data_IF_392542968390
#
_entry.id   IF_392542968390
#
_cell.length_a   1.000
_cell.length_b   1.000
_cell.length_c   1.000
_cell.angle_alpha   90.00
_cell.angle_beta   90.00
_cell.angle_gamma   90.00
#
_symmetry.space_group_name_H-M   'P 1'
#
loop_
_entity.id
_entity.type
_entity.pdbx_description
1 polymer ?
#
# COMPACT_ATOMS: atom_id res chain seq x y z
N UNK A 1 2.45 12.62 -27.42
CA UNK A 1 3.41 12.25 -27.69
C UNK A 1 4.73 12.22 -26.64
N UNK A 2 4.90 13.16 -25.61
CA UNK A 2 6.16 12.95 -24.55
C UNK A 2 5.38 11.96 -23.39
N UNK A 3 4.56 11.99 -23.67
CA UNK A 3 3.34 10.91 -22.10
C UNK A 3 3.82 9.65 -22.15
N UNK A 4 3.99 9.13 -23.58
CA UNK A 4 4.21 7.52 -24.43
C UNK A 4 5.75 7.52 -24.43
N UNK A 5 6.62 8.69 -24.39
CA UNK A 5 7.84 8.33 -24.19
C UNK A 5 8.30 8.33 -22.90
N UNK A 6 7.68 8.95 -22.14
CA UNK A 6 7.67 8.70 -20.55
C UNK A 6 7.41 7.21 -20.02
N UNK A 7 6.00 6.77 -20.80
CA UNK A 7 5.95 5.76 -19.91
C UNK A 7 6.46 4.25 -20.38
N UNK A 8 7.30 4.69 -21.68
CA UNK A 8 7.89 3.77 -22.20
C UNK A 8 10.08 3.81 -21.94
N UNK A 9 10.31 4.92 -21.36
CA UNK A 9 11.41 5.28 -20.68
C UNK A 9 11.15 4.38 -18.97
N UNK A 10 9.92 4.72 -18.13
CA UNK A 10 10.08 4.31 -17.07
C UNK A 10 9.60 2.62 -17.33
N UNK A 11 8.92 1.83 -18.04
CA UNK A 11 8.98 0.48 -18.39
C UNK A 11 10.05 0.02 -18.16
N UNK A 12 10.81 0.45 -19.37
CA UNK A 12 12.30 0.20 -19.76
C UNK A 12 13.47 0.02 -18.67
N UNK A 13 13.47 1.50 -17.88
CA UNK A 13 13.86 1.35 -16.42
C UNK A 13 13.65 0.38 -15.45
N UNK A 14 12.46 0.16 -15.45
CA UNK A 14 11.87 -0.50 -14.06
C UNK A 14 11.73 -1.96 -14.72
N UNK A 15 12.31 -2.48 -16.04
CA UNK A 15 12.48 -3.74 -16.58
C UNK A 15 13.94 -3.97 -15.84
N UNK A 16 14.71 -3.40 -16.84
CA UNK A 16 16.26 -3.19 -16.25
C UNK A 16 16.45 -3.61 -14.80
N UNK A 17 16.08 -2.50 -13.81
CA UNK A 17 16.82 -2.32 -12.58
C UNK A 17 16.14 -3.52 -11.73
N UNK A 18 14.93 -4.20 -12.12
CA UNK A 18 13.94 -5.45 -11.36
C UNK A 18 14.79 -6.81 -12.23
N UNK A 19 15.66 -7.05 -13.20
CA UNK A 19 16.53 -7.84 -13.31
C UNK A 19 17.75 -7.64 -12.51
N UNK A 20 18.06 -6.36 -12.09
CA UNK A 20 19.28 -6.38 -11.18
C UNK A 20 18.90 -6.61 -10.12
N UNK A 21 17.74 -6.28 -9.20
CA UNK A 21 17.11 -6.62 -7.71
C UNK A 21 16.94 -8.02 -7.97
N UNK A 22 16.69 -8.97 -9.16
CA UNK A 22 16.67 -10.24 -9.02
C UNK A 22 17.61 -10.86 -9.06
N UNK A 23 18.94 -10.73 -9.33
CA UNK A 23 20.32 -10.64 -8.83
C UNK A 23 20.64 -10.77 -7.71
N UNK A 24 20.16 -9.70 -6.87
CA UNK A 24 20.86 -9.53 -5.77
C UNK A 24 19.62 -9.90 -4.25
N UNK A 25 18.68 -11.40 -5.18
CA UNK A 25 17.80 -11.29 -4.51
C UNK A 25 16.73 -11.00 -3.77
N UNK A 26 16.68 -9.39 -4.33
CA UNK A 26 15.17 -8.00 -3.93
C UNK A 26 14.17 -8.82 -4.18
N UNK A 27 13.12 -7.73 -3.98
CA UNK A 27 11.91 -7.77 -4.99
C UNK A 27 11.67 -7.06 -5.86
N UNK A 28 10.74 -7.27 -6.49
CA UNK A 28 10.99 -6.74 -8.08
C UNK A 28 10.88 -5.49 -7.80
N UNK A 29 9.87 -4.98 -6.54
CA UNK A 29 9.08 -3.98 -6.58
C UNK A 29 10.23 -2.37 -5.83
N UNK A 30 11.28 -3.07 -5.33
CA UNK A 30 12.81 -2.42 -5.04
C UNK A 30 13.00 -1.65 -6.18
N UNK A 31 13.24 -2.26 -7.25
CA UNK A 31 14.05 -2.26 -8.48
C UNK A 31 12.97 -1.09 -8.91
N UNK A 32 11.79 -1.25 -9.31
CA UNK A 32 10.78 -0.70 -9.67
C UNK A 32 10.34 0.88 -9.21
N UNK A 33 10.71 1.39 -7.77
CA UNK A 33 11.04 2.36 -7.16
C UNK A 33 12.55 2.87 -7.25
N UNK A 34 13.31 2.12 -7.74
CA UNK A 34 14.91 2.61 -7.36
C UNK A 34 15.22 3.17 -8.48
N UNK A 35 14.14 2.86 -9.90
CA UNK A 35 13.84 3.10 -11.11
C UNK A 35 13.36 4.61 -11.25
N UNK A 36 12.23 4.19 -10.75
CA UNK A 36 11.64 5.74 -10.93
C UNK A 36 12.59 6.86 -10.02
N UNK A 37 13.04 6.67 -8.93
CA UNK A 37 14.33 7.51 -8.11
C UNK A 37 14.88 8.10 -9.52
N UNK A 38 15.91 7.36 -9.73
CA UNK A 38 17.07 7.83 -10.63
C UNK A 38 16.33 8.09 -12.03
N UNK A 39 15.11 7.78 -12.66
CA UNK A 39 14.69 8.91 -13.73
C UNK A 39 13.93 10.14 -13.44
N UNK A 40 13.92 10.00 -12.32
CA UNK A 40 12.73 11.00 -11.70
C UNK A 40 13.74 12.64 -11.58
N UNK A 41 12.66 13.42 -11.73
CA UNK A 41 13.43 14.96 -11.21
C UNK A 41 14.37 15.49 -10.88
N UNK A 42 14.74 14.48 -9.56
CA UNK A 42 15.89 14.49 -8.35
C UNK A 42 17.67 13.75 -8.97
N UNK A 43 17.43 13.24 -9.59
CA UNK A 43 18.38 12.33 -10.17
C UNK A 43 18.91 12.80 -12.18
N UNK A 44 18.45 11.93 -12.61
CA UNK A 44 18.59 12.07 -14.06
C UNK A 44 17.85 12.73 -14.76
N UNK A 45 16.56 13.25 -14.55
CA UNK A 45 15.57 14.01 -15.01
C UNK A 45 15.12 14.24 -16.46
N UNK A 46 14.91 12.70 -16.41
CA UNK A 46 14.20 11.88 -17.54
C UNK A 46 12.70 12.52 -17.12
N UNK A 47 12.42 12.19 -16.23
CA UNK A 47 10.88 12.44 -16.00
C UNK A 47 10.41 13.81 -15.15
N UNK A 48 10.15 14.81 -15.66
CA UNK A 48 9.81 16.26 -14.76
C UNK A 48 8.68 15.75 -13.73
N UNK A 49 8.37 16.70 -12.84
CA UNK A 49 7.45 17.04 -12.27
C UNK A 49 5.37 17.15 -13.05
N UNK A 50 6.17 17.70 -13.78
CA UNK A 50 4.76 17.96 -14.75
C UNK A 50 4.42 16.70 -15.88
N UNK A 51 5.14 16.06 -15.71
CA UNK A 51 5.23 15.07 -16.89
C UNK A 51 4.64 13.56 -15.51
N UNK A 52 5.18 13.52 -14.40
CA UNK A 52 4.41 12.65 -13.00
C UNK A 52 2.96 13.71 -13.14
N UNK A 53 2.73 14.74 -12.63
CA UNK A 53 1.51 15.06 -12.91
C UNK A 53 0.57 14.61 -14.27
N UNK A 54 0.80 14.49 -15.09
CA UNK A 54 -0.06 14.11 -16.82
C UNK A 54 0.06 12.73 -16.42
N UNK A 55 0.75 11.83 -15.90
CA UNK A 55 0.71 11.07 -15.73
C UNK A 55 -0.13 10.28 -14.24
N UNK A 56 -1.00 10.74 -13.74
CA UNK A 56 -1.43 10.93 -12.42
C UNK A 56 -2.30 9.56 -12.44
N UNK A 57 -3.34 9.88 -13.97
CA UNK A 57 -3.87 8.97 -13.67
C UNK A 57 -4.12 7.55 -14.40
N UNK A 58 -2.78 6.86 -14.49
CA UNK A 58 -2.21 5.78 -14.46
C UNK A 58 -1.89 5.63 -12.86
N UNK A 59 -1.17 6.31 -12.38
CA UNK A 59 -1.16 5.95 -10.83
C UNK A 59 -2.55 5.50 -10.26
N UNK A 60 -3.58 6.39 -10.24
CA UNK A 60 -4.80 6.56 -9.81
C UNK A 60 -5.28 5.58 -10.10
N UNK A 61 -5.08 5.05 -11.16
CA UNK A 61 -5.89 3.72 -12.09
C UNK A 61 -5.18 2.42 -11.36
N UNK A 62 -3.61 2.46 -11.41
CA UNK A 62 -2.76 0.98 -10.74
C UNK A 62 -3.45 0.74 -9.26
N UNK A 63 -3.66 1.91 -8.82
CA UNK A 63 -4.16 1.99 -6.95
C UNK A 63 -5.55 1.24 -7.25
N UNK A 64 -6.18 1.60 -8.22
CA UNK A 64 -7.77 1.01 -7.95
C UNK A 64 -7.69 -0.71 -8.22
N UNK A 65 -6.75 -1.16 -9.72
CA UNK A 65 -6.52 -2.73 -9.56
C UNK A 65 -5.71 -2.84 -8.28
N UNK A 66 -5.06 -2.25 -7.88
CA UNK A 66 -4.38 -3.54 -6.83
C UNK A 66 -4.97 -3.43 -5.33
N UNK A 67 -5.98 -2.50 -5.38
CA UNK A 67 -7.44 -2.64 -4.34
C UNK A 67 -8.25 -3.56 -4.74
N UNK A 68 -8.60 -3.26 -6.11
CA UNK A 68 -9.23 -4.43 -6.45
C UNK A 68 -9.11 -5.99 -6.22
N UNK A 69 -7.79 -6.46 -6.84
CA UNK A 69 -6.81 -7.30 -6.51
C UNK A 69 -7.01 -7.86 -5.07
N UNK A 70 -6.62 -6.94 -3.92
CA UNK A 70 -6.69 -7.16 -2.13
C UNK A 70 -8.24 -7.72 -2.20
N UNK A 71 -9.16 -6.79 -2.43
CA UNK A 71 -10.45 -6.90 -2.25
C UNK A 71 -11.04 -8.31 -3.00
N UNK A 72 -10.22 -8.79 -4.09
CA UNK A 72 -10.52 -10.59 -4.35
C UNK A 72 -10.15 -11.56 -3.70
N UNK A 73 -9.26 -11.47 -3.05
CA UNK A 73 -8.94 -12.22 -1.74
C UNK A 73 -9.31 -12.22 -0.73
N UNK A 74 -10.69 -11.39 -0.46
CA UNK A 74 -11.44 -11.15 0.54
C UNK A 74 -12.40 -12.55 0.62
N UNK A 75 -11.95 -13.51 1.21
CA UNK A 75 -13.39 -14.68 0.79
C UNK A 75 -13.75 -14.88 1.94
N UNK A 76 -15.76 -14.48 1.77
CA UNK A 76 -16.00 -14.23 3.30
C UNK A 76 -16.01 -15.54 3.97
N UNK A 77 -15.80 -17.10 3.64
CA UNK A 77 -15.18 -18.08 4.23
C UNK A 77 -13.79 -18.01 4.79
N UNK A 78 -12.98 -17.28 4.63
CA UNK A 78 -11.70 -16.81 5.61
C UNK A 78 -12.27 -15.88 6.58
N UNK A 79 -12.88 -14.92 6.12
CA UNK A 79 -13.32 -13.80 7.01
C UNK A 79 -14.01 -14.36 8.27
N UNK A 80 -15.25 -15.48 8.31
CA UNK A 80 -15.61 -16.06 8.86
C UNK A 80 -14.59 -16.69 10.03
N UNK A 81 -13.76 -17.08 9.76
CA UNK A 81 -12.80 -18.15 10.08
C UNK A 81 -11.85 -17.35 11.03
N UNK A 82 -11.54 -16.41 10.77
CA UNK A 82 -10.58 -15.30 11.26
C UNK A 82 -11.05 -13.73 11.77
N UNK A 83 -12.18 -13.67 11.03
CA UNK A 83 -12.56 -11.98 11.36
C UNK A 83 -13.03 -11.45 12.66
N UNK A 84 -12.90 -11.99 13.97
CA UNK A 84 -12.75 -11.58 14.89
C UNK A 84 -11.29 -11.20 14.91
N UNK A 85 -10.52 -12.38 15.13
CA UNK A 85 -8.58 -12.17 15.11
C UNK A 85 -8.51 -11.12 14.27
N UNK A 86 -8.84 -10.85 13.21
CA UNK A 86 -8.12 -9.79 12.25
C UNK A 86 -8.63 -8.58 12.98
N UNK A 87 -9.90 -7.89 13.00
CA UNK A 87 -10.40 -6.84 13.76
C UNK A 87 -9.79 -6.57 14.97
N UNK A 88 -9.31 -7.34 15.53
CA UNK A 88 -8.13 -7.17 16.69
C UNK A 88 -7.07 -6.87 16.82
N UNK A 89 -6.46 -7.65 15.77
CA UNK A 89 -4.82 -7.15 15.55
C UNK A 89 -4.81 -5.78 14.51
N UNK A 90 -5.58 -5.78 13.68
CA UNK A 90 -6.13 -4.33 12.91
C UNK A 90 -6.15 -3.31 14.28
N UNK A 91 -7.01 -3.30 14.84
CA UNK A 91 -7.30 -2.30 16.10
C UNK A 91 -6.54 -2.15 16.72
N UNK A 92 -6.03 -3.17 17.50
CA UNK A 92 -4.32 -2.91 18.13
C UNK A 92 -3.05 -2.41 18.01
N UNK A 93 -2.93 -2.55 16.22
CA UNK A 93 -1.51 -2.49 15.77
C UNK A 93 -1.83 -0.85 15.61
N UNK A 94 -2.88 -0.70 14.94
CA UNK A 94 -3.15 0.99 14.81
C UNK A 94 -3.14 1.85 15.77
N UNK A 95 -3.82 1.48 16.68
CA UNK A 95 -3.86 2.22 18.00
C UNK A 95 -2.34 2.29 18.87
N UNK A 96 -1.96 1.15 19.03
CA UNK A 96 -0.27 1.33 19.40
C UNK A 96 0.68 1.53 18.42
N UNK A 97 0.76 1.89 17.62
CA UNK A 97 1.70 2.83 16.44
C UNK A 97 1.20 4.15 17.05
N UNK A 98 -0.21 4.56 16.43
CA UNK A 98 -0.31 6.22 17.09
C UNK A 98 0.27 6.76 18.47
N UNK A 99 -0.36 5.50 19.12
CA UNK A 99 0.27 6.14 20.47
C UNK A 99 1.65 5.97 20.77
N UNK A 100 2.44 5.37 20.39
CA UNK A 100 3.90 5.04 20.45
C UNK A 100 4.22 6.53 19.71
N UNK A 101 3.98 6.71 18.44
CA UNK A 101 4.71 7.66 17.49
C UNK A 101 4.00 9.02 18.42
N UNK A 102 2.98 9.28 18.69
CA UNK A 102 2.37 10.56 19.67
C UNK A 102 3.24 10.63 20.66
N UNK A 103 3.62 9.53 21.41
CA UNK A 103 4.23 9.95 22.77
C UNK A 103 6.06 10.18 22.51
N UNK A 104 6.56 9.66 21.33
CA UNK A 104 7.94 9.78 20.67
C UNK A 104 7.99 11.15 20.48
N UNK A 105 7.16 11.90 19.83
CA UNK A 105 7.25 13.12 18.89
C UNK A 105 6.57 14.33 20.29
N UNK A 106 5.69 14.02 21.16
CA UNK A 106 5.76 14.64 22.21
C UNK A 106 7.11 14.83 22.55
N UNK A 107 7.75 14.08 23.01
CA UNK A 107 9.39 14.90 23.73
C UNK A 107 10.43 15.38 22.22
N UNK A 108 9.91 15.95 21.54
CA UNK A 108 10.44 16.44 20.62
C UNK A 108 9.93 18.14 20.59
N UNK A 109 10.52 19.12 20.95
CA UNK A 109 10.28 20.35 21.45
C UNK A 109 9.88 20.98 20.21
N UNK A 110 9.11 21.71 20.12
CA UNK A 110 8.80 23.15 18.63
C UNK A 110 7.52 23.34 19.21
N UNK A 111 7.48 24.40 18.17
CA UNK A 111 6.39 25.30 17.97
C UNK A 111 4.35 24.67 18.72
N UNK A 112 4.63 23.40 17.48
CA UNK A 112 3.35 22.72 17.11
C UNK A 112 3.67 21.24 17.49
N UNK A 113 4.00 20.97 19.12
CA UNK A 113 4.48 20.22 19.41
C UNK A 113 2.91 19.24 19.58
N UNK A 114 2.42 19.57 19.64
CA UNK A 114 1.03 18.39 20.01
C UNK A 114 0.53 18.43 18.64
N UNK A 115 -0.03 19.44 18.01
CA UNK A 115 -0.93 18.82 16.44
C UNK A 115 0.30 18.30 15.90
N UNK A 116 1.79 18.47 15.92
CA UNK A 116 2.57 18.02 14.97
C UNK A 116 2.85 16.37 15.13
N UNK A 117 2.60 15.75 16.38
CA UNK A 117 2.45 14.61 17.43
C UNK A 117 0.83 13.73 16.68
N UNK A 118 0.22 14.38 17.00
CA UNK A 118 -1.14 14.15 16.21
C UNK A 118 -1.36 13.91 15.39
N UNK A 119 -1.00 14.81 14.16
CA UNK A 119 -1.01 14.43 13.27
C UNK A 119 -0.05 12.99 12.34
N UNK A 120 0.98 13.22 12.62
CA UNK A 120 2.15 12.20 12.23
C UNK A 120 2.03 10.93 13.02
N UNK A 121 1.07 10.38 14.19
CA UNK A 121 1.06 9.76 15.09
C UNK A 121 0.12 9.16 14.16
N UNK A 122 -1.44 10.02 13.52
CA UNK A 122 -2.18 9.43 12.55
C UNK A 122 -1.85 8.65 11.33
N UNK A 123 -0.77 9.30 10.86
CA UNK A 123 -0.13 9.07 9.06
C UNK A 123 0.60 7.71 9.39
N UNK A 124 1.13 7.72 10.63
CA UNK A 124 1.60 6.26 10.99
C UNK A 124 0.89 5.24 11.21
N UNK A 125 -0.37 5.48 11.83
CA UNK A 125 -1.07 3.97 11.04
C UNK A 125 -1.09 3.30 10.07
N UNK A 126 -1.09 4.22 8.71
CA UNK A 126 -1.15 3.59 7.48
C UNK A 126 -0.19 2.71 7.24
N UNK A 127 -0.84 1.43 6.31
CA UNK A 127 0.22 0.58 5.54
C UNK A 127 -0.18 0.46 4.29
N UNK A 128 1.10 -0.07 3.77
CA UNK A 128 1.05 0.10 2.00
C UNK A 128 0.70 -1.07 1.67
N UNK A 129 -0.47 -1.78 1.30
CA UNK A 129 -1.19 -3.23 0.96
C UNK A 129 -0.26 -3.53 -0.48
N UNK A 130 -0.13 -2.81 -1.41
CA UNK A 130 0.29 -3.04 -2.64
C UNK A 130 1.98 -3.24 -2.56
N UNK A 131 2.82 -2.91 -2.40
CA UNK A 131 4.21 -3.27 -2.17
C UNK A 131 3.93 -5.06 -1.24
N UNK A 132 3.55 -5.02 0.09
CA UNK A 132 3.06 -6.59 0.25
C UNK A 132 2.82 -7.07 -0.36
N UNK A 133 1.49 -7.15 -1.57
CA UNK A 133 0.88 -7.75 -2.03
C UNK A 133 1.49 -8.37 -3.42
N UNK A 134 2.08 -7.36 -3.65
CA UNK A 134 3.43 -8.01 -4.76
C UNK A 134 4.82 -9.04 -4.59
N UNK A 135 5.41 -8.68 -3.47
CA UNK A 135 5.72 -9.46 -2.34
C UNK A 135 5.28 -11.31 -2.22
N UNK A 136 4.53 -10.82 -1.70
CA UNK A 136 3.70 -12.19 -1.53
C UNK A 136 3.33 -13.26 -2.75
N UNK A 137 2.80 -12.63 -3.87
CA UNK A 137 2.56 -13.01 -5.56
C UNK A 137 3.86 -13.34 -5.76
N UNK A 138 5.04 -12.20 -6.02
CA UNK A 138 6.05 -12.59 -6.69
C UNK A 138 6.51 -13.92 -5.79
N UNK A 139 6.97 -14.45 -4.54
CA UNK A 139 7.09 -15.55 -3.81
C UNK A 139 6.27 -16.61 -3.34
N UNK A 140 5.13 -16.35 -4.12
CA UNK A 140 4.04 -17.38 -4.03
C UNK A 140 3.83 -17.78 -2.97
N UNK A 141 4.12 -16.65 -1.47
CA UNK A 141 4.09 -17.03 -0.15
C UNK A 141 2.51 -17.31 0.16
N UNK A 142 2.63 -18.57 1.06
CA UNK A 142 1.27 -19.13 1.55
C UNK A 142 1.63 -19.32 2.85
N UNK A 143 0.78 -18.95 4.11
CA UNK A 143 0.58 -19.61 5.31
C UNK A 143 0.23 -18.91 5.99
N UNK A 144 -0.23 -19.05 7.89
CA UNK A 144 -0.75 -18.06 8.81
C UNK A 144 -0.48 -16.54 8.97
N UNK A 145 0.89 -16.01 8.24
CA UNK A 145 0.73 -15.04 8.59
C UNK A 145 0.35 -14.40 6.81
N UNK A 146 0.74 -15.17 5.86
CA UNK A 146 -0.12 -14.52 4.41
C UNK A 146 -1.77 -14.46 4.65
N UNK A 147 -2.20 -15.20 4.77
CA UNK A 147 -3.42 -15.26 5.35
C UNK A 147 -4.22 -14.48 6.27
N UNK A 148 -3.63 -14.01 7.33
CA UNK A 148 -3.27 -12.92 8.35
C UNK A 148 -3.07 -11.95 7.67
N UNK A 149 -1.96 -11.34 7.22
CA UNK A 149 -1.66 -10.32 6.05
C UNK A 149 -2.72 -9.62 5.42
N UNK A 150 -2.76 -9.96 4.31
CA UNK A 150 -3.62 -9.45 3.31
C UNK A 150 -5.53 -8.63 3.63
N UNK A 151 -6.36 -9.81 4.61
CA UNK A 151 -7.47 -8.71 5.30
C UNK A 151 -6.67 -7.58 6.15
N UNK A 152 -5.37 -8.02 7.17
CA UNK A 152 -5.15 -7.19 8.34
C UNK A 152 -5.07 -5.40 7.80
N UNK A 153 -3.94 -5.26 6.39
CA UNK A 153 -3.67 -4.48 5.93
C UNK A 153 -5.03 -3.66 4.98
N UNK A 154 -5.80 -4.42 4.35
CA UNK A 154 -7.33 -3.80 4.19
C UNK A 154 -8.04 -3.19 4.96
N UNK A 155 -8.24 -3.93 6.36
CA UNK A 155 -8.64 -3.28 7.43
C UNK A 155 -8.30 -1.93 7.90
N UNK A 156 -6.95 -2.20 7.68
CA UNK A 156 -5.85 -1.16 8.36
C UNK A 156 -6.38 0.55 7.23
N UNK A 157 -6.96 0.21 6.37
CA UNK A 157 -7.30 1.22 5.82
C UNK A 157 -8.06 1.96 6.18
N UNK A 158 -9.33 1.46 6.68
CA UNK A 158 -10.51 1.66 7.28
C UNK A 158 -10.07 2.75 8.44
N UNK A 159 -9.37 1.94 9.54
CA UNK A 159 -9.22 1.93 10.78
C UNK A 159 -8.02 3.78 10.68
N UNK A 160 -7.03 3.52 9.65
CA UNK A 160 -6.02 4.23 9.80
C UNK A 160 -6.69 6.02 9.35
N UNK A 161 -7.91 5.71 8.94
CA UNK A 161 -8.47 6.54 8.24
C UNK A 161 -9.12 7.72 9.22
N UNK A 162 -10.05 6.75 9.78
CA UNK A 162 -11.23 6.96 11.36
C UNK A 162 -10.07 7.69 12.06
N UNK A 163 -8.94 7.36 12.55
CA UNK A 163 -8.07 7.28 13.62
C UNK A 163 -7.91 8.78 13.23
N UNK A 164 -7.32 8.76 11.90
CA UNK A 164 -6.50 10.54 11.05
C UNK A 164 -7.42 11.64 11.46
N UNK A 165 -8.96 10.78 11.03
CA UNK A 165 -9.75 12.52 10.78
C UNK A 165 -10.06 12.95 12.32
N UNK A 166 -10.00 11.48 13.45
CA UNK A 166 -9.76 12.32 14.41
C UNK A 166 -8.69 13.21 15.29
N UNK A 167 -7.70 12.36 14.82
CA UNK A 167 -6.52 13.13 15.04
C UNK A 167 -6.36 14.65 14.51
N UNK A 168 -5.90 14.74 13.05
CA UNK A 168 -6.33 15.59 12.41
C UNK A 168 -7.79 17.04 12.82
N UNK A 169 -8.73 16.43 13.46
CA UNK A 169 -9.89 17.32 13.75
C UNK A 169 -9.20 18.13 15.57
N UNK A 170 -8.86 17.04 15.84
CA UNK A 170 -7.83 17.56 17.61
C UNK A 170 -6.74 18.65 17.07
N UNK A 171 -5.73 18.23 16.36
CA UNK A 171 -4.70 19.18 15.45
C UNK A 171 -5.22 20.30 15.18
N UNK A 172 -6.58 20.55 14.05
CA UNK A 172 -7.10 21.71 14.23
C UNK A 172 -7.29 22.65 15.22
N UNK A 173 -8.08 22.00 16.09
CA UNK A 173 -8.60 22.85 17.05
C UNK A 173 -7.70 23.20 18.23
N UNK A 174 -6.23 22.43 18.43
CA UNK A 174 -5.06 22.73 19.03
C UNK A 174 -4.33 23.88 18.55
N UNK A 175 -4.10 23.96 16.70
CA UNK A 175 -3.61 24.90 16.43
C UNK A 175 -4.46 26.46 16.41
N UNK A 176 -5.76 26.57 16.22
CA UNK A 176 -6.58 27.11 15.37
C UNK A 176 -7.73 27.78 16.89
N UNK A 177 -7.66 26.73 17.95
CA UNK A 177 -8.30 27.30 19.46
C UNK A 177 -9.66 27.26 18.84
N UNK A 178 -10.37 26.87 17.82
CA UNK A 178 -11.75 25.98 17.39
C UNK A 178 -12.35 24.58 18.02
N UNK A 179 -13.67 25.21 18.49
CA UNK A 179 -14.65 23.93 18.86
C UNK A 179 -14.33 22.59 18.19
N UNK A 180 -13.95 21.24 18.73
CA UNK A 180 -14.51 20.53 18.64
C UNK A 180 -15.86 19.94 18.21
N UNK A 181 -16.08 19.42 16.11
CA UNK A 181 -17.62 19.39 16.35
C UNK A 181 -17.58 17.74 16.25
N UNK A 182 -18.43 17.14 16.88
CA UNK A 182 -18.63 15.40 16.51
C UNK A 182 -18.57 14.95 15.26
N UNK A 183 -19.26 16.24 14.36
CA UNK A 183 -19.88 15.85 12.62
C UNK A 183 -18.07 15.47 12.18
N UNK A 184 -17.62 16.33 12.31
CA UNK A 184 -16.09 16.33 11.63
C UNK A 184 -15.27 15.36 12.70
N UNK A 185 -15.60 14.74 13.35
CA UNK A 185 -14.47 13.40 13.78
C UNK A 185 -14.83 12.35 13.87
N UNK A 186 -16.17 12.33 13.36
CA UNK A 186 -17.14 10.69 13.83
C UNK A 186 -18.04 10.66 12.44
N UNK A 187 -18.78 11.85 12.35
CA UNK A 187 -19.82 11.86 11.16
C UNK A 187 -19.34 11.00 9.85
N UNK A 188 -18.28 12.16 9.15
CA UNK A 188 -17.43 12.70 7.99
C UNK A 188 -16.82 11.51 7.36
N UNK A 189 -16.10 10.99 8.22
CA UNK A 189 -15.68 9.40 8.14
C UNK A 189 -16.35 8.55 8.22
N UNK A 190 -17.30 8.53 8.97
CA UNK A 190 -18.29 7.05 8.59
C UNK A 190 -18.72 6.76 7.49
N UNK A 191 -19.29 7.99 6.81
CA UNK A 191 -19.91 8.68 5.78
C UNK A 191 -19.18 8.27 4.74
N UNK A 192 -18.03 8.81 4.51
CA UNK A 192 -17.02 8.61 3.34
C UNK A 192 -16.79 6.78 3.84
N UNK A 193 -16.48 6.20 4.72
CA UNK A 193 -16.24 4.78 4.57
C UNK A 193 -17.83 4.03 4.10
N UNK A 194 -18.64 4.17 4.60
CA UNK A 194 -20.27 3.45 4.53
C UNK A 194 -20.13 4.05 3.24
N UNK A 195 -20.07 4.87 2.19
CA UNK A 195 -20.35 5.54 0.62
C UNK A 195 -19.29 4.78 -0.20
N UNK A 196 -18.22 4.29 0.69
CA UNK A 196 -17.26 4.19 -0.49
C UNK A 196 -17.72 2.61 -0.34
N UNK A 197 -17.91 2.10 0.67
CA UNK A 197 -18.07 0.74 0.50
C UNK A 197 -19.73 -0.22 0.21
N UNK A 198 -20.67 1.00 0.09
CA UNK A 198 -21.50 1.09 -0.77
C UNK A 198 -21.81 0.62 -2.25
N UNK A 199 -20.79 2.10 -2.13
CA UNK A 199 -20.35 2.38 -4.02
C UNK A 199 -20.17 1.17 -4.48
N UNK A 200 -18.83 0.50 -3.64
CA UNK A 200 -17.90 -0.83 -4.08
C UNK A 200 -18.51 -1.71 -4.20
N UNK A 201 -19.49 -1.90 -3.01
CA UNK A 201 -20.69 -3.03 -3.03
C UNK A 201 -21.26 -3.63 -4.36
N UNK A 202 -21.93 -1.93 -4.26
CA UNK A 202 -23.29 -1.87 -5.80
C UNK A 202 -22.09 -2.31 -7.52
N UNK A 203 -20.79 -1.22 -7.33
CA UNK A 203 -19.84 -1.81 -8.71
C UNK A 203 -19.59 -2.98 -8.47
N UNK A 204 -19.17 -4.45 -7.08
CA UNK A 204 -18.82 -5.34 -7.53
C UNK A 204 -20.01 -6.69 -8.24
N UNK A 205 -21.05 -5.76 -7.55
CA UNK A 205 -22.22 -6.69 -7.97
C UNK A 205 -22.98 -6.71 -8.99
N UNK A 206 -22.86 -5.51 -9.80
CA UNK A 206 -23.10 -5.36 -11.42
C UNK A 206 -22.42 -5.92 -12.10
N UNK A 207 -20.90 -6.01 -12.18
CA UNK A 207 -20.41 -6.88 -13.26
C UNK A 207 -20.19 -8.34 -12.95
N UNK A 208 -20.79 -9.41 -11.50
CA UNK A 208 -21.02 -10.56 -10.68
C UNK A 208 -22.09 -10.84 -11.30
N UNK A 209 -23.61 -9.96 -11.93
CA UNK A 209 -24.43 -9.82 -12.93
C UNK A 209 -24.62 -10.12 -13.96
N UNK A 210 -24.05 -9.08 -14.44
CA UNK A 210 -23.58 -8.80 -16.34
C UNK A 210 -22.70 -9.73 -16.70
N UNK A 211 -21.68 -10.67 -16.00
CA UNK A 211 -21.06 -11.29 -17.02
C UNK A 211 -21.53 -12.77 -17.18
N UNK A 212 -22.22 -12.81 -16.63
CA UNK A 212 -23.54 -14.39 -16.92
C UNK A 212 -24.16 -14.45 -18.45
N UNK A 213 -23.92 -13.43 -19.08
CA UNK A 213 -24.10 -12.84 -20.20
C UNK A 213 -23.07 -12.87 -21.08
N UNK A 214 -21.50 -12.81 -20.67
CA UNK A 214 -20.42 -12.83 -21.62
C UNK A 214 -19.15 -14.05 -21.11
N UNK A 215 -19.36 -15.04 -22.30
CA UNK A 215 -18.52 -16.17 -22.01
C UNK A 215 -17.06 -16.42 -22.62
N UNK A 216 -16.79 -15.07 -23.36
CA UNK A 216 -15.75 -15.35 -23.74
C UNK A 216 -15.07 -14.50 -23.23
N UNK A 217 -13.58 -14.77 -22.68
CA UNK A 217 -12.54 -14.47 -21.89
C UNK A 217 -12.22 -13.24 -21.71
N UNK A 218 -11.65 -12.11 -23.28
CA UNK A 218 -12.18 -11.05 -23.74
C UNK A 218 -12.72 -10.07 -23.08
N UNK A 219 -13.81 -10.48 -23.20
CA UNK A 219 -15.47 -9.44 -23.09
C UNK A 219 -15.30 -9.81 -21.52
N UNK A 220 -15.01 -11.11 -20.89
CA UNK A 220 -15.28 -11.00 -19.37
C UNK A 220 -14.24 -9.66 -18.93
N UNK A 221 -12.50 -9.43 -19.66
CA UNK A 221 -11.71 -8.91 -19.02
C UNK A 221 -12.09 -7.19 -19.57
N UNK A 222 -12.87 -7.19 -19.98
CA UNK A 222 -13.03 -5.51 -20.68
C UNK A 222 -14.54 -5.33 -19.50
N UNK A 223 -15.26 -5.89 -19.26
CA UNK A 223 -16.16 -5.71 -18.14
C UNK A 223 -15.28 -5.71 -16.70
N UNK A 224 -14.66 -6.43 -16.46
CA UNK A 224 -14.12 -6.31 -15.64
C UNK A 224 -13.07 -5.17 -15.15
N UNK A 225 -12.20 -4.44 -16.60
CA UNK A 225 -11.46 -3.18 -16.88
C UNK A 225 -12.54 -1.86 -16.61
N UNK A 226 -13.86 -1.93 -17.09
CA UNK A 226 -14.92 -1.00 -17.35
C UNK A 226 -15.32 -0.80 -15.82
N UNK A 227 -15.52 -2.29 -14.89
CA UNK A 227 -15.92 -1.76 -13.87
C UNK A 227 -15.00 -0.98 -12.92
N UNK A 228 -13.37 -1.44 -12.87
CA UNK A 228 -13.08 -0.66 -12.09
C UNK A 228 -12.29 0.66 -12.21
N UNK A 229 -12.67 1.11 -13.89
CA UNK A 229 -12.39 2.54 -14.60
C UNK A 229 -13.24 3.30 -14.14
N UNK A 230 -14.84 2.45 -14.14
CA UNK A 230 -16.32 3.56 -13.37
C UNK A 230 -15.89 3.61 -11.81
N UNK A 231 -15.49 2.18 -11.58
CA UNK A 231 -15.57 2.99 -9.91
C UNK A 231 -14.68 3.57 -8.92
N UNK A 232 -13.01 3.68 -9.92
CA UNK A 232 -12.66 4.78 -9.67
C UNK A 232 -12.38 6.43 -9.64
N UNK A 233 -13.63 6.41 -11.09
CA UNK A 233 -13.69 7.53 -11.56
C UNK A 233 -15.15 8.13 -10.50
N UNK A 234 -16.20 7.61 -10.43
CA UNK A 234 -17.18 7.74 -9.33
C UNK A 234 -16.59 8.35 -7.94
N UNK A 235 -15.47 7.37 -7.37
CA UNK A 235 -15.06 7.60 -6.31
C UNK A 235 -14.27 8.76 -6.11
N UNK A 236 -13.55 9.62 -7.16
CA UNK A 236 -13.28 10.40 -7.31
C UNK A 236 -14.17 11.99 -7.58
N UNK A 237 -15.07 11.84 -8.24
CA UNK A 237 -16.18 12.70 -8.32
C UNK A 237 -17.63 12.73 -7.53
N UNK A 238 -17.35 12.22 -6.15
CA UNK A 238 -17.94 11.64 -5.24
C UNK A 238 -17.12 12.16 -3.79
N UNK A 239 -15.36 12.23 -3.99
CA UNK A 239 -14.40 12.36 -3.15
C UNK A 239 -14.62 11.10 -1.99
N UNK A 240 -15.02 10.32 -2.66
CA UNK A 240 -14.81 8.57 -2.05
C UNK A 240 -13.45 8.47 -2.43
N UNK A 241 -13.04 7.77 -1.06
CA UNK A 241 -11.67 6.50 -0.94
C UNK A 241 -11.92 5.25 -2.10
N UNK A 242 -11.40 5.92 -3.52
CA UNK A 242 -11.15 4.70 -4.48
C UNK A 242 -10.49 3.70 -3.79
N UNK A 243 -9.33 3.36 -2.79
CA UNK A 243 -8.94 2.36 -2.42
C UNK A 243 -9.95 1.37 -1.69
N UNK A 244 -10.76 1.92 -0.80
CA UNK A 244 -11.84 1.08 -0.30
C UNK A 244 -13.05 1.31 -1.29
N UNK A 245 -13.31 1.46 -2.31
CA UNK A 245 -14.48 1.61 -2.96
C UNK A 245 -14.42 -0.01 -4.00
N UNK A 246 -12.72 0.44 -4.22
CA UNK A 246 -12.15 -0.58 -5.68
C UNK A 246 -12.15 -1.84 -4.66
N UNK A 247 -11.57 -2.23 -3.47
CA UNK A 247 -11.15 -2.87 -2.61
C UNK A 247 -12.65 -4.14 -2.11
N UNK A 248 -13.48 -3.33 -1.96
CA UNK A 248 -15.51 -3.96 -1.71
C UNK A 248 -16.08 -3.99 -2.75
N UNK A 249 -15.28 -3.54 -4.28
CA UNK A 249 -16.00 -4.06 -5.67
C UNK A 249 -15.27 -5.24 -5.90
N UNK A 250 -13.81 -5.70 -5.94
CA UNK A 250 -13.33 -6.97 -5.48
C UNK A 250 -13.87 -8.20 -4.48
N UNK A 251 -13.91 -7.83 -3.28
CA UNK A 251 -15.05 -8.64 -2.40
C UNK A 251 -16.15 -8.99 -2.49
N UNK A 252 -16.96 -7.75 -2.93
CA UNK A 252 -18.07 -8.47 -3.32
C UNK A 252 -18.30 -9.57 -5.22
N UNK A 253 -17.71 -8.93 -6.29
CA UNK A 253 -17.48 -9.75 -6.89
C UNK A 253 -17.13 -10.89 -6.85
N UNK A 254 -15.85 -11.40 -5.95
CA UNK A 254 -15.19 -12.57 -5.69
C UNK A 254 -16.18 -13.39 -4.68
N UNK A 255 -17.29 -13.08 -3.73
CA UNK A 255 -17.93 -13.77 -3.22
C UNK A 255 -19.57 -14.17 -3.76
N UNK A 256 -19.34 -12.83 -5.21
CA UNK A 256 -21.34 -13.23 -5.86
C UNK A 256 -20.90 -14.53 -6.81
N UNK A 257 -19.76 -14.85 -7.27
CA UNK A 257 -19.20 -15.67 -8.34
C UNK A 257 -18.46 -17.04 -7.98
N UNK A 258 -19.08 -18.14 -8.09
CA UNK A 258 -17.94 -19.49 -8.09
C UNK A 258 -16.57 -19.02 -9.07
N UNK A 259 -17.34 -18.59 -10.50
CA UNK A 259 -16.06 -18.44 -11.48
C UNK A 259 -15.31 -17.11 -11.63
N UNK A 260 -15.72 -16.25 -10.04
CA UNK A 260 -14.40 -15.33 -10.55
C UNK A 260 -13.07 -15.07 -10.06
N UNK A 261 -12.44 -16.35 -9.48
CA UNK A 261 -11.04 -16.62 -9.99
C UNK A 261 -10.73 -16.74 -11.39
N UNK A 262 -11.93 -17.34 -12.60
CA UNK A 262 -11.01 -16.83 -13.66
C UNK A 262 -11.08 -15.46 -14.05
N UNK A 263 -11.68 -14.75 -13.58
CA UNK A 263 -11.93 -13.15 -14.16
C UNK A 263 -10.93 -12.18 -13.24
N UNK A 264 -10.55 -12.92 -12.38
CA UNK A 264 -9.49 -12.44 -11.48
C UNK A 264 -8.11 -12.81 -12.00
N UNK A 265 -7.79 -13.71 -12.52
CA UNK A 265 -6.31 -14.37 -13.10
C UNK A 265 -6.44 -13.71 -14.27
N UNK A 266 -7.08 -13.03 -14.92
CA UNK A 266 -7.04 -12.53 -16.47
C UNK A 266 -6.72 -10.85 -15.98
N UNK A 267 -7.86 -10.43 -14.81
CA UNK A 267 -7.02 -9.04 -14.53
C UNK A 267 -5.64 -9.07 -13.98
N UNK A 268 -4.96 -10.55 -13.11
CA UNK A 268 -3.48 -10.66 -13.42
C UNK A 268 -2.68 -10.54 -14.31
N UNK A 269 -3.53 -11.14 -14.98
CA UNK A 269 -2.49 -11.28 -16.53
C UNK A 269 -2.70 -9.72 -17.13
N UNK A 270 -3.04 -8.98 -16.67
CA UNK A 270 -3.26 -7.88 -17.58
C UNK A 270 -2.25 -6.54 -16.42
N UNK A 271 -2.70 -6.37 -15.44
CA UNK A 271 -1.72 -5.39 -14.35
C UNK A 271 -0.64 -5.63 -14.07
N UNK A 272 0.35 -6.67 -14.33
CA UNK A 272 1.78 -6.31 -14.28
C UNK A 272 2.59 -4.71 -14.81
N UNK A 273 2.14 -4.76 -15.79
CA UNK A 273 2.35 -3.60 -16.66
C UNK A 273 2.03 -2.06 -16.06
N UNK A 274 1.06 -2.23 -15.93
CA UNK A 274 0.24 -0.82 -15.04
C UNK A 274 1.25 -0.55 -13.37
N UNK A 275 1.35 -2.04 -12.53
CA UNK A 275 1.73 -1.81 -11.22
C UNK A 275 3.26 -1.38 -11.19
N UNK A 276 3.89 -1.90 -12.50
CA UNK A 276 5.31 -1.70 -12.69
C UNK A 276 5.45 0.14 -12.92
N UNK A 277 4.36 0.64 -13.57
CA UNK A 277 4.42 2.06 -14.28
C UNK A 277 4.25 2.34 -12.42
N UNK A 278 3.36 2.16 -11.86
CA UNK A 278 2.77 2.85 -10.73
C UNK A 278 3.85 2.93 -9.37
N UNK A 279 4.71 2.26 -9.63
CA UNK A 279 6.22 1.86 -8.60
C UNK A 279 7.33 2.32 -9.20
N UNK A 280 7.30 2.60 -10.30
CA UNK A 280 8.42 3.74 -10.92
C UNK A 280 7.65 5.42 -10.85
N UNK A 281 6.73 5.35 -11.44
CA UNK A 281 6.17 6.59 -11.16
C UNK A 281 5.79 7.12 -9.68
N UNK A 282 6.26 6.33 -8.91
CA UNK A 282 6.11 6.16 -7.54
C UNK A 282 7.29 6.79 -6.72
N UNK A 283 8.18 6.06 -6.96
CA UNK A 283 9.55 6.30 -7.18
C UNK A 283 10.05 7.57 -7.71
N UNK A 284 9.59 7.92 -8.44
CA UNK A 284 10.03 9.37 -9.35
C UNK A 284 9.32 10.50 -8.22
N UNK A 285 8.46 10.51 -7.78
CA UNK A 285 8.03 11.56 -6.91
C UNK A 285 8.81 11.22 -5.42
N UNK A 286 9.63 10.42 -5.14
CA UNK A 286 10.58 10.44 -4.12
C UNK A 286 11.49 11.57 -4.39
N UNK A 287 11.85 12.39 -3.56
CA UNK A 287 12.47 13.53 -3.68
C UNK A 287 13.64 13.16 -2.33
N UNK A 288 15.02 12.91 -2.67
CA UNK A 288 16.33 12.42 -1.97
C UNK A 288 16.79 13.61 -0.56
N UNK A 289 16.35 15.13 -1.47
CA UNK A 289 16.95 16.26 -0.64
C UNK A 289 16.00 16.44 1.13
N UNK A 290 15.16 16.06 0.82
CA UNK A 290 14.18 16.20 1.84
C UNK A 290 15.04 14.69 3.20
N UNK A 291 15.64 14.24 3.22
CA UNK A 291 16.56 13.11 4.21
C UNK A 291 17.46 14.59 4.74
N UNK A 292 18.00 15.71 3.68
CA UNK A 292 18.77 16.67 4.85
C UNK A 292 17.86 17.39 5.69
N UNK A 293 16.39 17.81 5.51
CA UNK A 293 15.51 18.62 6.01
C UNK A 293 14.73 18.20 7.14
N UNK A 294 14.65 16.92 7.40
CA UNK A 294 13.98 15.62 8.20
C UNK A 294 14.07 16.19 9.57
N UNK A 295 15.50 16.02 9.50
CA UNK A 295 15.55 16.33 11.27
C UNK A 295 15.72 15.34 11.95
N UNK A 296 15.84 15.25 13.27
CA UNK A 296 15.23 14.38 14.74
C UNK A 296 13.60 13.99 14.59
N UNK A 297 12.59 14.69 14.11
CA UNK A 297 11.19 14.30 14.19
C UNK A 297 11.36 12.99 13.29
N UNK A 298 11.88 13.18 12.06
CA UNK A 298 11.71 11.99 11.44
C UNK A 298 12.33 10.70 11.67
N UNK A 299 13.64 10.50 12.37
CA UNK A 299 14.44 9.49 12.74
C UNK A 299 13.54 9.21 13.81
N UNK A 300 12.85 10.08 15.03
CA UNK A 300 11.94 9.58 15.58
C UNK A 300 10.53 8.43 15.43
N UNK A 301 10.04 8.87 14.23
CA UNK A 301 8.70 8.89 13.85
C UNK A 301 9.60 7.31 12.70
N UNK A 302 10.45 6.95 12.33
CA UNK A 302 10.48 5.80 11.89
C UNK A 302 11.09 4.58 13.16
N UNK A 303 11.56 5.47 13.87
CA UNK A 303 11.51 4.50 15.10
C UNK A 303 10.62 4.29 15.98
N UNK A 304 9.77 4.67 15.90
CA UNK A 304 8.74 4.85 16.97
C UNK A 304 7.52 4.25 15.79
N UNK A 305 7.12 4.18 14.94
CA UNK A 305 6.55 3.64 14.10
C UNK A 305 7.06 2.35 13.80
N UNK A 306 8.25 2.00 13.65
CA UNK A 306 8.74 0.12 12.93
C UNK A 306 8.12 0.03 14.80
N UNK A 307 8.43 0.57 15.54
CA UNK A 307 8.18 -0.14 17.13
C UNK A 307 7.01 -0.86 17.20
N UNK A 308 6.08 0.62 16.87
CA UNK A 308 4.74 0.24 17.07
C UNK A 308 3.96 -0.55 16.39
N UNK A 309 4.56 -0.97 15.15
CA UNK A 309 3.40 -1.83 14.13
C UNK A 309 4.61 -2.93 14.11
N UNK A 310 5.25 -3.26 14.83
CA UNK A 310 5.96 -4.48 15.65
C UNK A 310 4.96 -5.19 16.98
N UNK A 311 4.84 -4.07 18.00
CA UNK A 311 4.95 -4.60 19.13
C UNK A 311 2.86 -4.21 19.22
N UNK A 312 2.47 -3.77 18.05
CA UNK A 312 1.46 -3.75 17.89
C UNK A 312 0.65 -4.40 17.53
N UNK A 313 1.30 -5.03 16.77
CA UNK A 313 0.50 -6.39 16.20
C UNK A 313 0.67 -7.41 16.83
N UNK A 314 2.21 -7.81 17.44
CA UNK A 314 2.50 -9.17 18.45
C UNK A 314 1.45 -8.74 19.28
N UNK A 315 0.92 -8.09 19.89
CA UNK A 315 0.03 -7.63 21.03
C UNK A 315 -0.99 -7.69 20.62
N UNK A 316 -1.98 -7.49 19.68
CA UNK A 316 -3.23 -7.54 18.60
C UNK A 316 -3.42 -9.30 18.60
N UNK A 317 -2.21 -9.87 17.99
CA UNK A 317 -2.28 -11.28 17.72
C UNK A 317 -1.81 -11.99 18.78
N UNK A 318 -1.57 -11.31 20.00
CA UNK A 318 -1.37 -12.85 21.43
C UNK A 318 -2.54 -12.42 22.39
N UNK A 319 -3.65 -11.35 21.98
CA UNK A 319 -4.50 -10.76 22.16
C UNK A 319 -5.92 -12.04 21.50
N UNK A 320 -5.96 -11.79 20.45
CA UNK A 320 -6.39 -13.14 19.85
C UNK A 320 -6.33 -14.20 19.55
N UNK A 321 -5.22 -14.85 20.41
CA UNK A 321 -5.15 -16.20 20.24
C UNK A 321 -4.00 -16.62 18.93
N UNK A 322 -3.71 -16.13 18.16
CA UNK A 322 -3.10 -16.13 16.40
C UNK A 322 -2.27 -16.90 16.71
N UNK A 323 -1.74 -17.51 15.59
CA UNK A 323 -0.65 -18.70 14.95
C UNK A 323 1.07 -17.79 15.73
N UNK A 324 1.49 -18.69 16.38
CA UNK A 324 2.93 -18.24 16.91
C UNK A 324 3.56 -17.43 15.80
N UNK A 325 3.63 -17.99 14.41
CA UNK A 325 4.43 -17.09 13.64
C UNK A 325 3.45 -15.94 13.43
N UNK A 326 2.48 -15.51 13.18
CA UNK A 326 1.63 -14.27 12.83
C UNK A 326 2.22 -13.88 14.36
N UNK A 327 1.89 -14.08 15.30
CA UNK A 327 2.77 -12.97 16.56
C UNK A 327 3.96 -12.81 16.02
N UNK A 328 5.09 -12.96 15.95
CA UNK A 328 5.88 -13.02 15.64
C UNK A 328 6.80 -12.01 14.58
N UNK A 329 5.89 -12.25 13.53
CA UNK A 329 6.11 -11.81 11.54
C UNK A 329 5.45 -10.74 11.18
N UNK A 330 4.00 -10.78 11.82
CA UNK A 330 3.35 -9.70 11.05
C UNK A 330 3.29 -8.38 11.27
N UNK A 331 3.67 -7.70 12.52
CA UNK A 331 4.16 -6.68 12.30
C UNK A 331 5.52 -5.88 11.33
N UNK A 332 6.46 -6.98 11.12
CA UNK A 332 7.30 -6.56 10.23
C UNK A 332 7.04 -6.63 8.93
N UNK A 333 5.82 -7.54 8.41
CA UNK A 333 5.06 -7.31 6.96
C UNK A 333 4.38 -6.07 7.14
N UNK A 334 4.27 -5.46 7.90
CA UNK A 334 3.24 -4.28 8.41
C UNK A 334 3.89 -2.90 8.03
N UNK A 335 5.27 -3.13 7.62
CA UNK A 335 6.01 -1.82 7.89
C UNK A 335 5.89 -0.83 6.84
N UNK A 336 5.42 -1.63 5.42
CA UNK A 336 5.72 -0.34 4.14
C UNK A 336 4.43 0.36 4.60
N UNK A 337 4.80 1.57 3.63
CA UNK A 337 3.83 2.65 3.67
C UNK A 337 3.69 3.14 2.59
N UNK A 338 2.96 4.23 2.27
CA UNK A 338 3.12 4.94 0.62
C UNK A 338 1.61 5.15 0.33
N UNK A 339 0.91 4.72 -0.60
CA UNK A 339 0.10 6.15 -1.31
C UNK A 339 -0.94 6.71 -0.16
N UNK A 340 -1.64 5.78 1.02
CA UNK A 340 -2.59 6.36 1.77
C UNK A 340 -1.74 7.49 2.94
N UNK A 341 -0.60 6.94 3.21
CA UNK A 341 -0.09 8.10 4.26
C UNK A 341 0.59 9.12 3.50
N UNK A 342 0.32 9.07 2.10
CA UNK A 342 0.79 10.65 1.38
C UNK A 342 -0.63 11.12 1.19
N UNK A 343 -1.17 10.56 0.99
CA UNK A 343 -2.67 11.13 0.61
C UNK A 343 -2.74 12.11 2.60
N UNK A 344 -3.00 11.39 3.01
CA UNK A 344 -3.17 11.80 4.20
C UNK A 344 -2.46 13.47 4.86
N UNK A 345 -0.90 13.13 4.00
CA UNK A 345 -0.02 14.15 4.62
C UNK A 345 -0.34 15.11 3.63
N UNK A 346 -1.27 15.07 1.93
CA UNK A 346 -1.19 16.03 1.00
C UNK A 346 -2.75 16.66 1.49
N UNK A 347 -3.45 16.03 2.68
CA UNK A 347 -4.93 16.91 3.18
C UNK A 347 -4.32 17.81 4.33
N UNK A 348 -3.64 17.58 4.74
CA UNK A 348 -2.89 18.55 6.16
C UNK A 348 -1.63 19.76 4.78
N UNK A 349 -1.42 19.23 3.89
CA UNK A 349 -0.71 20.24 3.41
C UNK A 349 -1.97 21.24 2.56
N UNK A 350 -3.22 20.66 2.49
CA UNK A 350 -4.26 21.43 1.61
C UNK A 350 -5.34 21.95 2.32
N UNK A 351 -5.08 22.38 3.75
CA UNK A 351 -5.81 22.84 4.89
C UNK A 351 -4.97 24.13 5.53
N UNK A 352 -6.16 24.62 5.97
CA UNK A 352 -5.87 26.12 7.04
C UNK A 352 -4.74 25.94 7.84
N UNK A 353 -4.33 25.06 8.37
CA UNK A 353 -3.08 24.57 9.46
C UNK A 353 -1.73 25.76 8.98
N UNK A 354 -1.39 26.09 10.10
CA UNK A 354 -0.38 26.77 9.50
C UNK A 354 0.91 25.81 8.96
N UNK A 355 1.25 26.88 7.71
CA UNK A 355 2.27 27.05 6.59
C UNK A 355 3.71 25.87 7.38
N UNK A 356 4.17 26.41 8.49
CA UNK A 356 5.53 25.68 9.57
C UNK A 356 5.01 24.08 9.97
N UNK A 357 3.87 24.05 10.48
CA UNK A 357 3.55 23.15 10.82
C UNK A 357 3.04 22.17 9.60
N UNK A 358 1.94 22.03 8.48
CA UNK A 358 2.08 21.48 7.53
C UNK A 358 3.36 20.66 6.86
N UNK A 359 3.57 21.74 6.54
CA UNK A 359 5.77 21.35 5.93
C UNK A 359 6.09 20.50 6.47
N UNK A 360 6.37 20.47 8.03
CA UNK A 360 7.05 19.51 8.93
C UNK A 360 6.31 18.32 8.70
N UNK A 361 4.83 17.95 8.84
CA UNK A 361 4.35 17.07 8.73
C UNK A 361 4.55 16.48 7.85
N UNK A 362 4.25 17.03 6.23
CA UNK A 362 4.42 16.70 4.71
C UNK A 362 6.04 15.90 4.59
N UNK A 363 6.88 16.72 5.26
CA UNK A 363 8.25 16.14 5.31
C UNK A 363 8.58 15.14 5.71
N UNK A 364 8.27 14.81 7.23
CA UNK A 364 8.48 13.92 7.83
C UNK A 364 7.80 12.37 6.85
N UNK A 365 6.23 12.94 6.98
CA UNK A 365 5.81 11.51 5.91
C UNK A 365 6.07 10.99 4.99
N UNK A 366 6.69 12.11 3.99
CA UNK A 366 7.16 11.31 2.54
C UNK A 366 9.08 10.86 2.77
N UNK A 367 9.56 12.00 3.73
CA UNK A 367 10.69 10.78 4.09
C UNK A 367 10.47 9.52 4.61
N UNK A 368 9.76 9.39 5.38
CA UNK A 368 9.02 7.98 6.31
C UNK A 368 8.74 7.04 5.15
N UNK A 369 8.06 7.17 4.10
CA UNK A 369 7.56 6.82 3.21
C UNK A 369 8.66 6.34 2.63
N UNK A 370 9.43 7.61 1.42
CA UNK A 370 10.75 6.92 1.07
C UNK A 370 11.62 5.53 1.56
N UNK A 371 11.45 5.75 3.12
CA UNK A 371 12.35 4.79 3.72
C UNK A 371 11.63 3.24 3.78
N UNK A 372 10.51 3.38 3.97
CA UNK A 372 9.56 2.16 4.37
C UNK A 372 9.27 2.01 2.61
N UNK A 373 9.20 2.55 1.42
CA UNK A 373 9.00 1.83 0.53
C UNK A 373 9.85 1.63 -0.27
N UNK A 374 11.59 1.77 0.02
CA UNK A 374 12.62 0.89 0.15
C UNK A 374 12.92 -0.45 0.60
N UNK A 375 12.62 -0.46 2.15
CA UNK A 375 12.90 -1.15 2.60
C UNK A 375 12.06 -2.39 3.42
N UNK A 376 10.67 -1.94 3.58
CA UNK A 376 9.47 -2.20 3.27
C UNK A 376 8.91 -3.43 2.14
N UNK A 377 9.68 -3.80 1.36
CA UNK A 377 9.30 -5.03 0.71
C UNK A 377 10.44 -6.03 1.01
N UNK A 378 11.84 -5.37 1.42
CA UNK A 378 12.82 -6.28 1.52
C UNK A 378 12.44 -7.11 3.01
N UNK A 379 11.81 -6.21 3.67
CA UNK A 379 11.55 -6.58 5.11
C UNK A 379 10.27 -7.53 5.26
N UNK A 380 9.48 -7.54 4.38
CA UNK A 380 8.68 -8.17 4.09
C UNK A 380 8.99 -9.67 3.51
N UNK A 381 9.98 -9.83 2.58
CA UNK A 381 10.19 -11.11 2.19
C UNK A 381 11.13 -11.91 3.32
N UNK A 382 12.04 -10.81 3.89
CA UNK A 382 12.53 -11.65 5.02
C UNK A 382 11.61 -11.96 6.01
N UNK A 383 10.57 -11.88 7.08
CA UNK A 383 9.58 -11.88 7.42
C UNK A 383 9.17 -12.67 7.10
N UNK A 384 8.62 -12.89 5.92
CA UNK A 384 7.81 -14.25 5.04
C UNK A 384 8.51 -15.82 5.14
N UNK A 385 9.70 -15.18 4.40
CA UNK A 385 10.68 -16.27 4.84
C UNK A 385 11.59 -17.06 6.00
N UNK A 386 11.44 -16.18 7.19
CA UNK A 386 11.69 -16.72 8.40
C UNK A 386 10.32 -17.44 8.48
N UNK A 387 8.61 -17.33 8.39
CA UNK A 387 7.98 -17.42 8.70
C UNK A 387 7.59 -18.55 8.36
N UNK A 388 8.30 -19.62 7.02
CA UNK A 388 8.71 -20.35 6.27
C UNK A 388 7.61 -20.65 4.88
N UNK A 389 7.10 -19.82 5.02
CA UNK A 389 5.59 -19.21 4.22
C UNK A 389 6.58 -18.91 2.53
N UNK A 390 7.47 -18.90 2.66
CA UNK A 390 8.16 -19.05 1.09
C UNK A 390 9.44 -20.31 0.65
N UNK A 391 8.67 -21.13 -0.30
CA UNK A 391 9.44 -22.12 -0.65
C UNK A 391 10.74 -22.24 -1.12
N UNK A 392 11.96 -23.01 -0.43
CA UNK A 392 13.53 -22.96 -0.68
C UNK A 392 13.30 -22.80 -2.45
N UNK A 393 12.35 -23.21 -2.87
CA UNK A 393 12.52 -23.24 -4.75
C UNK A 393 12.49 -21.95 -5.29
N UNK A 394 11.55 -20.86 -4.22
CA UNK A 394 11.16 -19.34 -4.59
C UNK A 394 12.44 -19.08 -3.99
N UNK A 395 13.41 -19.30 -3.24
CA UNK A 395 13.85 -18.31 -2.57
C UNK A 395 15.17 -18.50 -3.36
N UNK A 396 15.49 -19.97 -3.91
CA UNK A 396 16.97 -20.48 -4.71
C UNK A 396 16.64 -20.63 -6.02
N UNK A 397 15.86 -20.07 -7.27
CA UNK A 397 15.92 -20.36 -8.39
C UNK A 397 17.05 -19.90 -9.32
N UNK A 398 18.18 -19.64 -9.02
CA UNK A 398 19.77 -19.40 -9.22
C UNK A 398 20.46 -20.36 -9.01
N UNK A 399 20.29 -21.09 -8.20
CA UNK A 399 21.15 -22.60 -8.52
C UNK A 399 21.10 -23.60 -9.53
N UNK A 400 20.52 -23.61 -9.79
CA UNK A 400 20.39 -24.88 -11.16
C UNK A 400 20.24 -24.45 -12.43
N UNK A 401 19.67 -23.22 -12.69
CA UNK A 401 19.99 -22.42 -14.49
C UNK A 401 21.41 -21.75 -14.69
N UNK A 402 22.43 -21.87 -13.49
CA UNK A 402 23.58 -21.43 -13.90
C UNK A 402 24.27 -22.72 -13.78
N UNK A 403 24.14 -23.61 -13.33
CA UNK A 403 24.73 -24.91 -14.03
C UNK A 403 24.47 -25.61 -14.64
N UNK A 404 22.86 -25.38 -15.73
CA UNK A 404 22.59 -26.15 -16.72
C UNK A 404 22.97 -25.18 -17.73
N UNK A 405 23.21 -24.15 -17.18
CA UNK A 405 24.12 -23.15 -18.34
C UNK A 405 25.65 -23.57 -18.61
N UNK A 406 26.33 -23.97 -17.65
CA UNK A 406 27.68 -24.32 -17.74
C UNK A 406 27.56 -25.88 -18.36
N UNK A 407 26.56 -26.52 -18.23
CA UNK A 407 26.88 -28.17 -18.39
C UNK A 407 26.65 -27.88 -20.06
N UNK A 408 25.68 -27.28 -20.39
CA UNK A 408 25.55 -26.70 -21.97
C UNK A 408 26.64 -26.34 -22.81
N UNK A 409 27.76 -25.73 -22.17
CA UNK A 409 28.76 -24.82 -22.88
C UNK A 409 29.70 -26.09 -22.96
N UNK A 410 29.75 -27.08 -22.35
CA UNK A 410 31.22 -27.76 -22.59
C UNK A 410 30.75 -29.64 -23.06
N UNK A 411 29.66 -29.58 -23.72
CA UNK A 411 29.64 -30.35 -24.81
C UNK A 411 30.62 -30.55 -26.25
N UNK A 412 31.32 -31.39 -26.38
CA UNK A 412 32.04 -31.44 -27.63
C UNK A 412 31.15 -31.50 -28.46
N UNK A 413 31.64 -30.71 -29.91
CA UNK A 413 30.86 -30.81 -30.84
C UNK A 413 31.65 -31.98 -31.71
N UNK A 414 31.35 -33.10 -31.98
CA UNK A 414 31.09 -34.24 -32.79
C UNK A 414 30.68 -34.60 -33.95
#
# INVERSE_FOLDING_TARGET
MKILLILAIAMAGGLALSRLMKLLNLPNVTGYLIAGILIGPFVLKLVTNVDIKSAKIITTTALGFIAFSIGGEFKLSLLKKLGGKIVVITVVQAVMTVLLVLLALLLVPGEYRVPRALLLGAIAAATAPAATLLVVRQYKAKGPVTDTLLPVTAFDDAVGLMIFSLCFALAQAFASGDALTVQAIVLDPLREIGLSLLTGGVMGAVPAFVMRFFKSKANRLCLMLAAVFACVALSEMWELSSLLTCMMLGAVFANMRSDSVIAMELCEGWTPALFMLFFVLSGAELDFSILLTVGIPGVIYIIARSTGKYFGAFTGAAMSHADPKVRKYLGITLLPQAGVAIGMAQMVAASDLPQTLSAQVVTVALFATLVYELAGPVLTKFALAKAGEISTENLGKKKKTAAAVESTADAPQA
#
